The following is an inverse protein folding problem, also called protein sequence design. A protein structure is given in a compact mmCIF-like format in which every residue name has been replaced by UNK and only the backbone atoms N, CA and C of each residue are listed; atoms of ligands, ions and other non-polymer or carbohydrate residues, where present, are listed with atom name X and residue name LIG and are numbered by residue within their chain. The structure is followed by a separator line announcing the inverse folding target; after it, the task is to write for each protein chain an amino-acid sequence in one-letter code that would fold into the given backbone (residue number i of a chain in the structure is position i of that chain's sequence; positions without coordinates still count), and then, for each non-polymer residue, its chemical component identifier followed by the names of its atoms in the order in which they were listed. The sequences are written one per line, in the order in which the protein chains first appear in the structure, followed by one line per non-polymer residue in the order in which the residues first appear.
data_IF_067341543146
#
_entry.id   IF_067341543146
#
_cell.length_a   1.000
_cell.length_b   1.000
_cell.length_c   1.000
_cell.angle_alpha   90.00
_cell.angle_beta   90.00
_cell.angle_gamma   90.00
#
_symmetry.space_group_name_H-M   'P 1'
#
loop_
_entity.id
_entity.type
_entity.pdbx_description
1 polymer ?
#
# COMPACT_ATOMS: atom_id res chain seq x y z
N UNK A 1 8.66 -83.92 -12.52
CA UNK A 1 7.91 -82.68 -11.12
C UNK A 1 8.32 -81.03 -11.96
N UNK A 2 7.38 -80.46 -12.57
CA UNK A 2 8.00 -79.24 -13.25
C UNK A 2 7.53 -78.36 -12.30
N UNK A 3 8.69 -77.51 -12.23
CA UNK A 3 8.58 -76.22 -11.48
C UNK A 3 7.72 -75.12 -12.17
N UNK A 4 6.64 -74.57 -11.88
CA UNK A 4 6.16 -73.40 -12.17
C UNK A 4 6.36 -72.12 -12.21
N UNK A 5 7.41 -71.55 -12.71
CA UNK A 5 7.85 -70.21 -12.82
C UNK A 5 6.70 -69.05 -12.64
N UNK A 6 6.15 -67.99 -11.54
CA UNK A 6 5.41 -67.12 -11.93
C UNK A 6 5.88 -65.80 -11.91
N UNK A 7 5.78 -65.60 -13.18
CA UNK A 7 6.32 -64.10 -13.78
C UNK A 7 5.47 -62.56 -13.07
N UNK A 8 5.20 -61.94 -12.04
CA UNK A 8 4.79 -61.09 -11.28
C UNK A 8 4.80 -60.05 -12.34
N UNK A 9 4.15 -59.60 -13.04
CA UNK A 9 3.97 -58.07 -13.82
C UNK A 9 3.91 -57.07 -13.01
N UNK A 10 5.09 -56.32 -12.73
CA UNK A 10 5.04 -54.85 -11.85
C UNK A 10 3.76 -53.48 -12.76
N UNK A 11 3.25 -53.54 -13.03
CA UNK A 11 2.53 -52.25 -13.54
C UNK A 11 3.13 -51.11 -12.51
N UNK A 12 4.22 -50.15 -12.89
CA UNK A 12 4.29 -49.21 -12.92
C UNK A 12 3.13 -48.04 -12.87
N UNK A 13 2.36 -47.84 -11.54
CA UNK A 13 1.60 -46.54 -11.28
C UNK A 13 2.79 -44.85 -11.72
N UNK A 14 2.72 -44.70 -12.92
CA UNK A 14 3.65 -43.72 -13.22
C UNK A 14 2.33 -42.45 -12.57
N UNK A 15 2.84 -41.70 -11.28
CA UNK A 15 2.19 -40.47 -11.09
C UNK A 15 1.92 -39.61 -11.73
N UNK A 16 0.33 -39.24 -12.13
CA UNK A 16 0.13 -38.36 -12.97
C UNK A 16 0.66 -36.79 -12.63
N UNK A 17 1.47 -35.90 -13.24
CA UNK A 17 1.81 -34.76 -12.75
C UNK A 17 0.43 -34.13 -12.90
N UNK A 18 -0.50 -34.17 -11.56
CA UNK A 18 -1.47 -33.12 -11.66
C UNK A 18 -1.46 -31.96 -11.78
N UNK A 19 -1.43 -31.05 -12.57
CA UNK A 19 -1.36 -29.35 -13.30
C UNK A 19 -1.67 -28.80 -11.51
N UNK A 20 -0.93 -28.32 -11.48
CA UNK A 20 -1.26 -27.27 -9.68
C UNK A 20 -2.39 -26.41 -10.43
N UNK A 21 -3.58 -26.68 -10.64
CA UNK A 21 -4.70 -25.76 -10.78
C UNK A 21 -3.84 -24.52 -10.20
N UNK A 22 -3.64 -23.43 -11.01
CA UNK A 22 -3.38 -22.41 -10.87
C UNK A 22 -4.98 -21.44 -10.19
N UNK A 23 -4.82 -21.19 -8.87
CA UNK A 23 -6.42 -20.03 -8.54
C UNK A 23 -6.74 -19.27 -8.86
N UNK A 24 -8.18 -19.25 -9.60
CA UNK A 24 -8.33 -18.30 -10.71
C UNK A 24 -7.73 -17.08 -9.78
N UNK A 25 -7.79 -16.05 -11.23
CA UNK A 25 -7.16 -14.63 -10.56
C UNK A 25 -7.92 -14.34 -10.23
N UNK A 26 -7.54 -13.44 -9.04
CA UNK A 26 -8.10 -12.89 -8.11
C UNK A 26 -8.90 -11.32 -9.11
N UNK A 27 -10.17 -11.13 -9.19
CA UNK A 27 -10.31 -9.64 -9.39
C UNK A 27 -9.51 -8.66 -9.03
N UNK A 28 -9.14 -8.03 -10.09
CA UNK A 28 -8.13 -6.66 -9.21
C UNK A 28 -9.05 -5.91 -8.73
N UNK A 29 -8.52 -5.54 -6.99
CA UNK A 29 -9.36 -4.28 -6.90
C UNK A 29 -9.10 -2.93 -7.75
N UNK A 30 -9.75 -2.31 -8.01
CA UNK A 30 -10.61 -1.31 -8.85
C UNK A 30 -10.36 0.08 -8.03
N UNK A 31 -9.54 -0.23 -6.89
CA UNK A 31 -9.24 1.24 -6.42
C UNK A 31 -9.88 0.98 -4.72
N UNK A 32 -9.17 1.77 -4.21
CA UNK A 32 -9.21 1.63 -2.32
C UNK A 32 -9.92 3.02 -2.04
N UNK A 33 -10.32 3.10 -0.49
CA UNK A 33 -10.25 4.09 0.26
C UNK A 33 -9.80 3.83 1.61
N UNK A 34 -9.00 4.57 2.41
CA UNK A 34 -9.24 4.23 3.91
C UNK A 34 -9.31 5.34 4.54
N UNK A 35 -8.77 4.87 5.94
CA UNK A 35 -8.36 5.78 6.86
C UNK A 35 -7.51 6.10 7.28
N UNK A 36 -6.32 6.86 6.99
CA UNK A 36 -4.98 6.77 7.08
C UNK A 36 -4.35 7.63 8.88
N UNK A 37 -3.44 6.54 9.63
CA UNK A 37 -3.07 7.54 10.69
C UNK A 37 -1.48 7.72 10.54
N UNK A 38 -1.10 8.80 10.90
CA UNK A 38 0.60 8.81 10.91
C UNK A 38 0.99 9.38 12.11
N UNK A 39 2.25 8.38 12.73
CA UNK A 39 2.25 9.15 14.26
C UNK A 39 3.60 8.59 14.27
N UNK A 40 4.21 9.35 15.27
CA UNK A 40 5.83 9.45 15.70
C UNK A 40 6.15 8.93 16.98
N UNK A 41 6.20 7.74 17.05
CA UNK A 41 6.47 6.61 18.52
C UNK A 41 4.63 6.87 18.51
N UNK A 42 4.45 7.66 19.73
CA UNK A 42 2.94 6.92 20.57
C UNK A 42 1.98 8.04 19.72
N UNK A 43 2.89 9.61 19.53
CA UNK A 43 1.91 10.80 18.99
C UNK A 43 1.39 10.65 17.76
N UNK A 44 0.21 11.19 17.49
CA UNK A 44 -0.60 11.29 16.33
C UNK A 44 -0.11 12.61 16.01
N UNK A 45 0.53 12.31 14.41
CA UNK A 45 0.70 13.54 13.57
C UNK A 45 -0.34 13.81 12.69
N UNK A 46 -0.91 13.09 12.15
CA UNK A 46 -2.11 13.17 11.08
C UNK A 46 -3.00 12.31 10.85
N UNK A 47 -4.20 12.66 10.39
CA UNK A 47 -5.26 11.68 10.12
C UNK A 47 -6.32 12.38 9.71
N UNK A 48 -5.89 11.49 8.37
CA UNK A 48 -6.96 11.79 7.41
C UNK A 48 -7.48 10.13 6.09
N UNK A 49 -8.38 11.09 5.60
CA UNK A 49 -9.00 9.87 4.54
C UNK A 49 -8.32 9.94 3.06
N UNK A 50 -7.89 8.85 2.71
CA UNK A 50 -7.19 8.60 1.20
C UNK A 50 -8.25 7.58 0.44
N UNK A 51 -8.13 7.77 -0.71
CA UNK A 51 -8.84 7.26 -2.20
C UNK A 51 -7.78 7.16 -2.82
N UNK A 52 -7.50 5.78 -3.13
CA UNK A 52 -6.41 5.50 -4.47
C UNK A 52 -7.13 4.75 -5.50
N UNK A 53 -7.11 4.76 -6.94
CA UNK A 53 -7.14 4.14 -7.99
C UNK A 53 -6.44 4.43 -9.43
N UNK A 54 -6.07 3.21 -9.07
CA UNK A 54 -4.59 3.31 -10.18
C UNK A 54 -3.50 4.52 -9.87
N UNK A 55 -3.54 5.65 -10.81
CA UNK A 55 -2.45 7.02 -10.19
C UNK A 55 -3.58 8.33 -9.94
N UNK A 56 -4.68 7.69 -9.59
CA UNK A 56 -5.65 8.50 -9.60
C UNK A 56 -5.97 8.71 -7.25
N UNK A 57 -5.74 9.82 -7.05
CA UNK A 57 -5.85 10.35 -5.99
C UNK A 57 -6.50 11.04 -5.15
N UNK A 58 -7.16 11.34 -4.09
CA UNK A 58 -7.79 12.17 -3.01
C UNK A 58 -7.44 11.34 -1.97
N UNK A 59 -6.79 13.13 -1.08
CA UNK A 59 -6.61 12.90 0.15
C UNK A 59 -7.65 13.96 0.55
N UNK A 60 -8.10 13.60 1.82
CA UNK A 60 -8.64 14.91 2.44
C UNK A 60 -7.72 15.63 3.69
N UNK A 61 -7.88 16.61 4.06
CA UNK A 61 -7.07 17.62 4.91
C UNK A 61 -6.67 17.23 6.18
N UNK A 62 -8.56 16.56 7.01
CA UNK A 62 -8.52 16.00 8.18
C UNK A 62 -9.81 14.55 7.82
N UNK A 63 -9.83 13.50 8.74
CA UNK A 63 -10.95 12.76 9.12
C UNK A 63 -12.31 13.20 8.62
N UNK A 64 -12.77 14.59 8.93
CA UNK A 64 -14.21 15.29 8.68
C UNK A 64 -15.23 14.94 7.61
N UNK A 65 -15.84 14.70 7.55
CA UNK A 65 -16.44 14.41 6.55
C UNK A 65 -17.04 15.75 5.90
N UNK A 66 -16.82 16.29 4.82
CA UNK A 66 -17.13 17.30 4.30
C UNK A 66 -15.56 18.38 4.18
N UNK A 67 -14.46 17.91 4.91
CA UNK A 67 -13.60 18.87 4.53
C UNK A 67 -12.90 18.97 3.46
N UNK A 68 -12.33 19.72 3.59
CA UNK A 68 -11.10 20.23 2.25
C UNK A 68 -10.33 19.12 1.83
N UNK A 69 -10.44 18.87 0.30
CA UNK A 69 -9.47 17.67 0.33
C UNK A 69 -8.24 17.99 -1.23
N UNK A 70 -7.54 16.96 -1.63
CA UNK A 70 -6.54 17.38 -2.52
C UNK A 70 -7.48 16.08 -3.74
N UNK A 71 -7.67 16.66 -4.91
CA UNK A 71 -7.77 15.56 -5.90
C UNK A 71 -6.79 15.28 -7.06
N UNK A 72 -6.50 14.30 -8.12
CA UNK A 72 -5.51 14.05 -8.95
C UNK A 72 -6.06 12.72 -9.31
N UNK A 73 -6.20 13.24 -10.78
CA UNK A 73 -7.11 11.77 -11.75
C UNK A 73 -6.11 11.24 -12.21
N UNK A 74 -4.84 11.44 -12.74
CA UNK A 74 -3.68 10.73 -13.40
C UNK A 74 -2.11 11.27 -12.93
N UNK A 75 -1.64 10.55 -12.88
CA UNK A 75 0.25 10.56 -12.76
C UNK A 75 0.21 11.93 -13.41
N UNK A 76 -0.11 12.59 -14.24
CA UNK A 76 0.14 13.63 -15.24
C UNK A 76 -1.15 15.12 -15.25
N UNK A 77 -1.70 14.49 -14.20
CA UNK A 77 -3.26 15.56 -14.33
C UNK A 77 -2.52 16.56 -12.72
N UNK A 78 -3.21 18.25 -12.92
CA UNK A 78 -2.90 19.00 -12.25
C UNK A 78 -3.52 18.67 -10.48
N UNK A 79 -3.02 18.98 -9.74
CA UNK A 79 -3.32 18.40 -8.38
C UNK A 79 -4.53 20.02 -7.92
N UNK A 80 -6.06 19.43 -7.57
CA UNK A 80 -6.54 20.56 -6.93
C UNK A 80 -6.88 20.33 -5.78
N UNK A 81 -6.88 21.57 -4.95
CA UNK A 81 -7.65 21.61 -3.59
C UNK A 81 -9.10 22.45 -3.71
N UNK A 82 -10.04 21.29 -3.43
CA UNK A 82 -10.99 21.06 -3.68
C UNK A 82 -11.83 21.58 -1.42
N UNK A 83 -12.81 22.65 -1.93
CA UNK A 83 -13.19 23.11 -0.54
C UNK A 83 -15.12 22.74 -0.77
N UNK A 84 -15.28 21.93 0.06
CA UNK A 84 -16.73 21.40 -0.53
C UNK A 84 -17.47 21.92 0.25
N UNK A 85 -17.47 23.15 1.26
CA UNK A 85 -18.39 23.73 1.83
C UNK A 85 -18.33 25.20 1.08
N UNK A 86 -17.46 25.35 0.61
CA UNK A 86 -17.40 26.99 -0.32
C UNK A 86 -17.72 26.76 -1.79
N UNK A 87 -17.90 25.57 -2.15
CA UNK A 87 -18.10 24.63 -3.77
C UNK A 87 -17.15 25.29 -4.35
N UNK A 88 -15.94 25.61 -4.23
CA UNK A 88 -15.02 25.90 -5.12
C UNK A 88 -13.74 24.92 -4.75
N UNK A 89 -12.72 25.36 -5.72
CA UNK A 89 -11.68 24.70 -5.99
C UNK A 89 -10.30 25.41 -6.92
N UNK A 90 -9.61 25.25 -6.24
CA UNK A 90 -7.93 26.18 -6.67
C UNK A 90 -6.75 25.07 -7.21
N UNK A 91 -5.82 25.02 -7.82
CA UNK A 91 -4.82 24.46 -8.73
C UNK A 91 -3.67 23.90 -6.64
N UNK A 92 -3.67 23.19 -6.42
CA UNK A 92 -2.76 22.59 -5.35
C UNK A 92 -1.74 22.43 -5.71
N UNK A 93 -0.86 21.68 -4.77
CA UNK A 93 0.48 20.97 -5.10
C UNK A 93 0.63 19.79 -4.46
N UNK A 94 1.50 18.59 -5.17
CA UNK A 94 1.76 17.13 -5.36
C UNK A 94 1.78 16.80 -3.77
N UNK A 95 2.94 17.88 -3.31
CA UNK A 95 3.67 18.00 -2.15
C UNK A 95 2.49 18.00 -0.76
N UNK A 96 1.35 18.85 -1.27
CA UNK A 96 0.24 18.89 -0.52
C UNK A 96 -0.89 17.60 -0.73
N UNK A 97 -0.93 17.19 -1.67
CA UNK A 97 -1.41 15.85 -1.94
C UNK A 97 -1.18 14.93 -1.29
N UNK A 98 0.30 14.33 -1.30
CA UNK A 98 1.21 13.44 -0.64
C UNK A 98 1.49 14.20 0.56
N UNK A 99 1.37 14.88 1.28
CA UNK A 99 1.94 14.97 2.94
C UNK A 99 1.72 14.28 3.55
N UNK A 100 2.74 13.77 4.53
CA UNK A 100 2.43 12.66 5.08
C UNK A 100 2.50 10.66 4.18
N UNK A 101 2.86 10.81 3.25
CA UNK A 101 2.92 9.92 2.35
C UNK A 101 4.14 9.21 1.96
N UNK A 102 5.38 10.26 2.34
CA UNK A 102 6.27 10.02 1.40
C UNK A 102 6.82 8.73 0.94
N UNK A 103 6.96 7.89 0.47
CA UNK A 103 7.53 6.67 -0.05
C UNK A 103 6.48 5.25 0.57
N UNK A 104 4.80 6.43 0.33
CA UNK A 104 4.25 5.02 0.79
C UNK A 104 3.51 4.57 -0.49
N UNK A 105 3.80 2.99 -0.82
CA UNK A 105 3.60 2.50 -1.72
C UNK A 105 1.63 3.07 -1.56
N UNK A 106 0.98 3.58 -2.36
CA UNK A 106 -0.45 3.34 -2.94
C UNK A 106 -1.06 2.70 -3.26
N UNK A 107 -0.17 2.05 -4.59
CA UNK A 107 -0.60 1.21 -5.59
C UNK A 107 -1.12 -0.51 -4.91
N UNK A 108 -1.56 -0.79 -5.59
CA UNK A 108 -1.63 -2.78 -6.08
C UNK A 108 -0.31 -3.31 -6.43
N UNK A 109 0.16 -4.90 -6.45
CA UNK A 109 0.94 -5.36 -6.67
C UNK A 109 2.39 -4.66 -6.61
N UNK A 110 2.54 -3.99 -5.10
CA UNK A 110 4.01 -3.41 -4.44
C UNK A 110 4.96 -4.43 -5.33
N UNK A 111 5.77 -3.85 -5.74
CA UNK A 111 7.21 -4.41 -6.57
C UNK A 111 7.77 -4.40 -5.63
N UNK A 112 8.84 -5.20 -4.98
CA UNK A 112 9.99 -5.63 -3.86
C UNK A 112 11.15 -5.20 -4.62
N UNK A 113 11.29 -5.38 -5.87
CA UNK A 113 12.46 -5.87 -6.54
C UNK A 113 12.53 -4.34 -6.96
N UNK A 114 11.50 -3.85 -7.51
CA UNK A 114 11.53 -1.98 -7.74
C UNK A 114 12.29 -0.94 -6.35
N UNK A 115 11.12 -1.26 -5.00
CA UNK A 115 12.03 -0.72 -4.10
C UNK A 115 13.02 -1.10 -3.13
N UNK A 116 13.71 -2.44 -3.60
CA UNK A 116 14.75 -2.61 -3.24
C UNK A 116 15.85 -1.86 -3.59
N UNK A 117 16.01 -1.93 -5.32
CA UNK A 117 16.62 -1.31 -5.86
C UNK A 117 16.20 0.42 -6.03
N UNK A 118 15.03 1.42 -5.89
CA UNK A 118 14.77 2.58 -5.19
C UNK A 118 15.92 2.89 -4.06
N UNK A 119 16.07 2.17 -3.02
CA UNK A 119 17.15 2.28 -1.65
C UNK A 119 17.84 1.85 -2.44
N UNK A 120 18.69 0.83 -3.24
CA UNK A 120 20.05 1.17 -3.20
C UNK A 120 20.49 -0.44 -2.59
N UNK A 121 19.26 -1.50 -2.06
CA UNK A 121 19.92 -2.62 -1.31
C UNK A 121 19.51 -3.72 -2.46
N UNK A 122 20.24 -4.78 -2.09
CA UNK A 122 20.36 -5.96 -2.85
C UNK A 122 19.35 -7.20 -1.82
N UNK A 123 19.48 -6.98 -0.82
CA UNK A 123 18.17 -7.82 0.25
C UNK A 123 17.46 -7.46 0.80
N UNK A 124 16.48 -7.77 0.74
CA UNK A 124 14.97 -7.55 1.63
C UNK A 124 14.54 -8.83 2.43
N UNK A 125 14.18 -8.82 3.81
CA UNK A 125 13.77 -9.47 4.51
C UNK A 125 11.99 -9.84 4.41
N UNK A 126 11.78 -11.22 4.29
CA UNK A 126 10.25 -11.43 4.53
C UNK A 126 10.14 -11.92 6.35
N UNK A 127 9.83 -11.29 6.85
CA UNK A 127 8.96 -11.61 8.89
C UNK A 127 8.21 -12.60 8.35
N UNK A 128 7.66 -12.92 9.77
CA UNK A 128 7.03 -13.73 10.07
C UNK A 128 5.35 -13.02 9.84
N UNK A 129 4.20 -13.90 9.29
CA UNK A 129 2.55 -13.32 8.68
C UNK A 129 2.13 -12.47 9.87
N UNK A 130 1.28 -11.59 9.86
CA UNK A 130 0.87 -11.18 11.12
C UNK A 130 -0.46 -10.68 10.77
N UNK A 131 -1.46 -10.31 11.23
CA UNK A 131 -2.87 -9.79 11.42
C UNK A 131 -2.55 -7.96 11.94
N UNK A 132 -2.83 -7.26 10.78
CA UNK A 132 -2.70 -5.76 11.08
C UNK A 132 -4.56 -5.07 10.98
N UNK A 133 -5.28 -4.80 11.45
CA UNK A 133 -6.85 -4.05 11.01
C UNK A 133 -7.72 -5.21 10.75
N UNK A 134 -7.62 -6.50 11.37
CA UNK A 134 -8.43 -7.62 11.09
C UNK A 134 -7.70 -7.93 9.29
N UNK A 135 -6.78 -7.97 8.67
CA UNK A 135 -6.19 -8.16 7.68
C UNK A 135 -5.08 -9.12 8.16
N UNK A 136 -5.14 -10.39 7.20
CA UNK A 136 -3.92 -11.17 7.30
C UNK A 136 -2.67 -10.09 6.47
N UNK A 137 -1.40 -10.27 7.02
CA UNK A 137 -0.65 -9.66 5.96
C UNK A 137 0.69 -10.02 6.08
N UNK A 138 1.95 -10.29 4.81
CA UNK A 138 2.98 -10.58 4.87
C UNK A 138 3.80 -9.65 5.10
N UNK A 139 4.50 -9.80 5.98
CA UNK A 139 5.83 -8.51 6.27
C UNK A 139 7.48 -8.74 6.12
N UNK A 140 7.46 -7.03 5.46
CA UNK A 140 8.84 -7.14 4.21
C UNK A 140 9.46 -5.92 5.05
N UNK A 141 10.40 -6.60 5.41
CA UNK A 141 11.97 -5.63 6.09
C UNK A 141 12.73 -5.20 4.86
N UNK A 142 12.93 -3.92 4.64
CA UNK A 142 14.10 -3.27 4.16
C UNK A 142 14.78 -2.60 4.89
N UNK A 143 16.13 -2.96 5.10
CA UNK A 143 17.38 -2.48 6.03
C UNK A 143 18.23 -1.56 4.98
N UNK A 144 18.18 -0.62 5.37
CA UNK A 144 18.98 0.90 4.66
C UNK A 144 20.66 0.21 4.26
N UNK A 145 21.08 -0.82 4.97
CA UNK A 145 22.56 -0.94 5.03
C UNK A 145 22.23 -2.29 5.43
N UNK A 146 22.19 -3.53 5.04
CA UNK A 146 22.30 -4.33 5.31
C UNK A 146 23.05 -5.60 6.40
N UNK A 147 24.44 -4.64 5.80
CA UNK A 147 25.75 -5.07 6.05
C UNK A 147 26.04 -4.32 7.78
N UNK A 148 25.15 -3.23 7.87
CA UNK A 148 25.34 -2.61 9.50
C UNK A 148 24.40 -3.13 10.35
N UNK A 149 24.50 -3.22 12.09
CA UNK A 149 23.78 -4.16 12.70
C UNK A 149 22.63 -3.06 12.83
N UNK A 150 23.17 -1.79 13.42
CA UNK A 150 22.18 -0.82 13.75
C UNK A 150 21.85 0.19 12.45
N UNK A 151 21.48 0.19 11.13
CA UNK A 151 20.67 0.54 10.28
C UNK A 151 19.24 0.73 10.70
N UNK A 152 19.28 1.72 9.92
CA UNK A 152 17.43 2.21 9.71
C UNK A 152 17.25 1.36 8.70
N UNK A 153 15.72 1.12 9.01
CA UNK A 153 15.16 -0.19 8.36
C UNK A 153 13.52 0.53 7.73
N UNK A 154 12.70 -0.10 6.55
CA UNK A 154 11.59 0.06 6.37
C UNK A 154 10.85 -1.22 6.64
N UNK A 155 9.77 -1.28 7.17
CA UNK A 155 8.87 -2.71 7.07
C UNK A 155 7.23 -2.22 6.64
N UNK A 156 7.02 -3.32 5.56
CA UNK A 156 5.81 -2.90 4.75
C UNK A 156 5.05 -4.04 5.20
N UNK A 157 3.74 -3.73 5.48
CA UNK A 157 2.70 -4.56 6.29
C UNK A 157 1.98 -4.85 4.52
N UNK A 158 1.86 -6.25 3.84
CA UNK A 158 0.67 -6.31 2.80
C UNK A 158 -0.10 -6.95 3.02
N UNK A 159 -1.42 -6.45 2.83
CA UNK A 159 -2.62 -7.60 2.56
C UNK A 159 -2.97 -8.30 1.62
N UNK A 160 -2.77 -9.56 1.79
CA UNK A 160 -3.20 -11.14 0.96
C UNK A 160 -4.26 -10.87 0.29
N UNK A 161 -5.47 -10.21 0.99
CA UNK A 161 -6.69 -10.28 0.57
C UNK A 161 -6.73 -9.45 -0.35
N UNK A 162 -6.10 -8.06 -0.75
CA UNK A 162 -6.33 -6.41 -1.24
C UNK A 162 -5.35 -6.30 -2.14
N UNK A 163 -5.47 -7.95 -2.78
CA UNK A 163 -4.01 -7.51 -4.27
C UNK A 163 -2.92 -6.83 -3.75
N UNK A 164 -2.70 -7.41 -2.52
CA UNK A 164 -1.29 -6.51 -2.12
C UNK A 164 -0.79 -5.17 -1.51
N UNK A 165 -2.03 -4.78 -1.40
CA UNK A 165 -1.85 -3.29 -1.14
C UNK A 165 -0.91 -3.21 0.63
N UNK A 166 0.06 -2.20 0.57
CA UNK A 166 0.69 -2.04 1.81
C UNK A 166 -0.33 -1.36 2.49
N UNK A 167 -0.75 -2.05 4.10
CA UNK A 167 -1.77 -0.90 4.90
C UNK A 167 -0.82 -0.64 6.29
N UNK A 168 0.28 -0.89 6.42
CA UNK A 168 0.76 -0.51 7.45
C UNK A 168 2.33 -0.30 6.63
N UNK A 169 3.26 1.22 6.98
CA UNK A 169 4.74 0.97 6.79
C UNK A 169 5.13 2.00 8.18
N UNK A 170 6.44 0.92 8.39
CA UNK A 170 6.91 1.26 9.93
C UNK A 170 8.43 1.81 9.45
N UNK A 171 8.97 3.23 9.81
CA UNK A 171 10.27 3.63 9.24
C UNK A 171 10.97 3.16 10.90
N UNK A 172 11.93 2.48 11.10
CA UNK A 172 12.70 2.24 12.65
C UNK A 172 14.27 2.99 11.96
N UNK A 173 14.22 4.04 13.10
CA UNK A 173 15.87 4.87 12.98
C UNK A 173 16.43 4.09 14.38
N UNK A 174 16.93 3.41 14.63
CA UNK A 174 17.80 2.70 15.49
C UNK A 174 18.91 3.78 16.36
N UNK A 175 18.39 4.36 17.49
CA UNK A 175 19.34 5.67 18.69
C UNK A 175 20.09 4.22 19.36
N UNK A 176 21.72 4.77 19.28
CA UNK A 176 22.56 3.95 20.20
C UNK A 176 22.40 3.88 21.71
N UNK A 177 21.38 4.68 22.50
CA UNK A 177 21.50 4.82 23.47
C UNK A 177 20.12 4.79 24.35
N UNK A 178 19.79 4.26 23.48
CA UNK A 178 17.87 4.17 24.13
C UNK A 178 16.65 3.84 22.83
N UNK A 179 15.67 4.13 23.24
CA UNK A 179 14.71 3.16 22.05
C UNK A 179 14.74 3.61 20.81
N UNK A 180 14.77 2.90 19.67
CA UNK A 180 14.41 3.36 18.69
C UNK A 180 13.61 4.59 18.23
N UNK A 181 13.65 4.85 17.52
CA UNK A 181 12.67 6.06 16.70
C UNK A 181 11.65 5.46 15.76
N UNK A 182 10.62 5.43 15.78
CA UNK A 182 9.53 4.87 15.03
C UNK A 182 8.42 5.22 14.54
N UNK A 183 8.59 5.53 13.09
CA UNK A 183 7.37 6.29 12.51
C UNK A 183 6.64 5.95 11.71
N UNK A 184 5.28 5.84 12.09
CA UNK A 184 4.02 4.93 11.81
C UNK A 184 3.25 5.25 10.10
N UNK A 185 2.88 4.82 8.98
CA UNK A 185 1.83 5.10 8.51
C UNK A 185 0.57 3.96 8.53
N UNK A 186 -0.65 4.23 8.75
CA UNK A 186 -1.11 3.07 9.13
C UNK A 186 -2.48 3.32 8.32
N UNK A 187 -3.08 2.26 7.48
CA UNK A 187 -4.35 2.28 6.40
C UNK A 187 -5.29 1.31 7.53
N UNK A 188 -6.52 2.21 7.95
CA UNK A 188 -7.53 0.97 8.64
C UNK A 188 -8.69 1.72 7.94
N UNK A 189 -9.55 0.94 8.13
CA UNK A 189 -11.29 0.97 7.44
C UNK A 189 -11.26 0.88 5.94
N UNK A 190 -10.53 0.25 5.77
CA UNK A 190 -10.09 -0.31 4.36
C UNK A 190 -11.56 -0.46 3.27
N UNK A 191 -11.76 0.48 2.10
CA UNK A 191 -13.57 -0.16 1.48
C UNK A 191 -12.32 -0.21 -0.34
N UNK A 192 -13.02 -1.40 -0.73
CA UNK A 192 -12.30 -1.41 -2.32
C UNK A 192 -14.00 -1.14 -3.00
N UNK A 193 -13.85 -0.71 -4.04
CA UNK A 193 -14.44 -0.30 -5.20
C UNK A 193 -14.86 1.28 -5.30
N UNK A 194 -14.14 2.56 -4.97
CA UNK A 194 -14.33 3.60 -5.17
C UNK A 194 -14.60 4.06 -6.54
N UNK A 195 -16.26 5.07 -6.73
CA UNK A 195 -16.20 5.52 -7.94
C UNK A 195 -15.79 6.06 -8.70
N UNK A 196 -14.80 6.26 -10.04
CA UNK A 196 -13.98 7.48 -10.69
C UNK A 196 -14.51 8.95 -10.32
N UNK A 197 -15.62 9.26 -10.59
CA UNK A 197 -16.04 10.37 -10.07
C UNK A 197 -15.77 10.90 -8.84
N UNK A 198 -15.03 10.40 -7.58
CA UNK A 198 -14.81 10.54 -6.40
C UNK A 198 -13.16 11.38 -6.86
N UNK A 199 -12.84 11.47 -7.73
CA UNK A 199 -10.92 11.57 -8.35
C UNK A 199 -11.44 12.84 -8.97
N UNK A 200 -12.83 13.72 -9.27
CA UNK A 200 -12.50 14.67 -9.91
C UNK A 200 -13.08 15.79 -9.08
N UNK A 201 -13.31 17.35 -9.67
CA UNK A 201 -13.51 17.76 -9.26
C UNK A 201 -15.19 18.15 -9.33
N UNK A 202 -16.42 17.86 -8.13
CA UNK A 202 -17.49 18.13 -8.68
C UNK A 202 -17.92 19.31 -9.52
N UNK A 203 -18.80 18.79 -10.47
CA UNK A 203 -19.50 20.18 -11.13
C UNK A 203 -20.20 20.76 -10.41
N UNK A 204 -20.13 21.58 -11.32
CA UNK A 204 -20.91 23.43 -10.40
C UNK A 204 -20.13 23.95 -9.06
N UNK A 205 -18.90 23.82 -8.92
CA UNK A 205 -17.53 24.25 -8.16
C UNK A 205 -17.55 25.28 -8.83
N UNK A 206 -16.92 26.05 -8.56
CA UNK A 206 -16.57 27.64 -8.70
C UNK A 206 -14.65 27.65 -8.43
N UNK A 207 -13.85 27.99 -9.65
CA UNK A 207 -12.60 28.01 -9.94
C UNK A 207 -12.13 29.23 -9.04
N UNK A 208 -11.40 29.56 -8.52
CA UNK A 208 -10.64 30.52 -7.45
C UNK A 208 -9.41 30.98 -8.26
N UNK A 209 -9.04 32.17 -8.36
CA UNK A 209 -8.07 32.80 -8.93
C UNK A 209 -6.97 32.22 -8.01
N UNK A 210 -5.55 32.21 -8.85
CA UNK A 210 -4.67 31.85 -8.13
C UNK A 210 -4.10 32.99 -7.33
N UNK A 211 -3.97 32.35 -5.37
CA UNK A 211 -3.56 33.14 -4.64
C UNK A 211 -2.59 33.82 -5.45
N UNK A 212 -2.48 35.39 -5.18
CA UNK A 212 -0.84 35.80 -5.45
C UNK A 212 0.31 35.40 -4.44
N UNK A 213 0.98 35.40 -5.20
CA UNK A 213 1.96 34.93 -3.77
C UNK A 213 3.05 36.62 -3.79
#
# INVERSE_FOLDING_TARGET
MPATLLLLAAAGLLPACGKLMQPPPRPRTDGYSALVTVRGGDTELARFRLAVRGEAIRRSTTEAEGATYFVRESATAPVFEVDPSARSYREGTPEALLAHLDDFPLGPDFNHAAEANRRGIKEYQRESDAVFAGNACAIWRYPDRPDALNSPSTTYWMTQALDGIVVRKVRTVPRGDGPDEKTYVELTLIRVGIDPAAFRVPEGFRREAPQGR
#
